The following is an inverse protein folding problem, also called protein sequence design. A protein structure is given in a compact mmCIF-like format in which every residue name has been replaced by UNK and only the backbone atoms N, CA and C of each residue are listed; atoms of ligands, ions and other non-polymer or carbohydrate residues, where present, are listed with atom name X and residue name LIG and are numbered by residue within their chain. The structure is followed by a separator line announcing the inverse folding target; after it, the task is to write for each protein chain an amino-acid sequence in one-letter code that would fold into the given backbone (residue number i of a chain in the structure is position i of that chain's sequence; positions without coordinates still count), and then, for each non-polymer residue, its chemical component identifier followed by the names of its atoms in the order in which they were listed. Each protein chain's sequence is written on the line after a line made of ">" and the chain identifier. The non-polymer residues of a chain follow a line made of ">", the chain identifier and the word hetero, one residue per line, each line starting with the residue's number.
data_IF_015281285996
#
_entry.id   IF_015281285996
#
_cell.length_a   1.000
_cell.length_b   1.000
_cell.length_c   1.000
_cell.angle_alpha   90.00
_cell.angle_beta   90.00
_cell.angle_gamma   90.00
#
_symmetry.space_group_name_H-M   'P 1'
#
loop_
_entity.id
_entity.type
_entity.pdbx_description
1 polymer ?
#
# COMPACT_ATOMS: atom_id res chain seq x y z
N UNK A 1 -11.89 -4.07 -19.35
CA UNK A 1 -10.74 -3.72 -19.00
C UNK A 1 -10.41 -2.40 -18.48
N UNK A 2 -10.68 -1.89 -17.38
CA UNK A 2 -10.62 -0.33 -16.75
C UNK A 2 -9.61 0.34 -17.03
N UNK A 3 -9.33 1.24 -18.05
CA UNK A 3 -8.30 2.18 -18.64
C UNK A 3 -7.91 2.74 -17.00
N UNK A 4 -5.88 2.62 -17.25
CA UNK A 4 -5.55 3.28 -15.97
C UNK A 4 -5.45 4.93 -16.54
N UNK A 5 -5.98 5.87 -15.61
CA UNK A 5 -5.68 7.53 -15.78
C UNK A 5 -4.16 7.43 -15.81
N UNK A 6 -4.11 8.45 -16.95
CA UNK A 6 -2.32 9.07 -17.19
C UNK A 6 -1.25 9.01 -16.20
N UNK A 7 -1.89 9.85 -14.90
CA UNK A 7 -1.02 10.25 -13.55
C UNK A 7 -0.90 9.10 -12.82
N UNK A 8 -1.38 7.99 -13.35
CA UNK A 8 -0.98 6.52 -12.54
C UNK A 8 -0.32 6.13 -12.94
N UNK A 9 0.63 6.27 -14.40
CA UNK A 9 1.75 5.99 -15.71
C UNK A 9 2.82 5.37 -14.17
N UNK A 10 3.15 6.67 -13.79
CA UNK A 10 4.37 6.42 -12.59
C UNK A 10 4.32 5.59 -11.20
N UNK A 11 2.70 5.56 -11.23
CA UNK A 11 2.49 4.31 -10.25
C UNK A 11 3.39 3.47 -10.31
N UNK A 12 3.59 2.82 -10.63
CA UNK A 12 4.88 1.15 -11.05
C UNK A 12 6.35 2.04 -11.11
N UNK A 13 6.54 3.13 -11.01
CA UNK A 13 8.08 3.88 -11.11
C UNK A 13 8.51 3.46 -9.85
N UNK A 14 8.01 3.09 -8.41
CA UNK A 14 8.09 3.71 -7.20
C UNK A 14 7.90 2.09 -6.68
N UNK A 15 8.85 1.09 -6.16
CA UNK A 15 8.63 0.13 -6.15
C UNK A 15 7.38 -0.02 -4.60
N UNK A 16 6.34 -0.21 -5.44
CA UNK A 16 4.64 -1.11 -4.44
C UNK A 16 5.40 -2.38 -4.34
N UNK A 17 6.71 -2.40 -2.84
CA UNK A 17 6.73 -4.21 -2.57
C UNK A 17 5.89 -4.79 -2.21
N UNK A 18 4.65 -4.29 -1.90
CA UNK A 18 3.44 -5.56 -2.04
C UNK A 18 3.39 -5.94 -3.45
N UNK A 19 3.55 -6.19 -4.44
CA UNK A 19 4.35 -7.01 -5.22
C UNK A 19 5.19 -7.91 -5.16
N UNK A 20 6.01 -7.66 -4.17
CA UNK A 20 7.22 -7.82 -4.43
C UNK A 20 7.08 -8.99 -3.11
N UNK A 21 6.49 -8.72 -2.07
CA UNK A 21 5.96 -9.47 -0.57
C UNK A 21 5.71 -10.87 -0.70
N UNK A 22 4.65 -10.58 -1.63
CA UNK A 22 4.27 -12.62 -2.49
C UNK A 22 5.04 -12.94 -2.65
N UNK A 23 5.80 -12.35 -3.62
CA UNK A 23 7.01 -13.04 -4.43
C UNK A 23 8.69 -13.16 -3.25
N UNK A 24 8.76 -12.64 -2.70
CA UNK A 24 10.01 -12.48 -2.09
C UNK A 24 10.23 -13.28 -0.39
N UNK A 25 8.40 -13.70 -0.27
CA UNK A 25 8.52 -14.85 0.75
C UNK A 25 8.37 -16.35 -0.07
N UNK A 26 8.85 -15.78 -1.20
CA UNK A 26 8.59 -17.74 -2.23
C UNK A 26 10.05 -17.55 -2.29
N UNK A 27 11.55 -17.16 -2.10
CA UNK A 27 12.43 -17.47 -2.89
C UNK A 27 13.43 -19.09 -2.19
N UNK A 28 12.13 -19.82 -1.84
CA UNK A 28 12.52 -21.23 -1.19
C UNK A 28 11.33 -22.17 -1.74
N UNK A 29 10.12 -21.63 -2.50
CA UNK A 29 9.19 -22.34 -3.31
C UNK A 29 8.17 -22.29 -4.21
N UNK A 30 8.90 -22.87 -5.07
CA UNK A 30 7.98 -22.90 -6.20
C UNK A 30 6.63 -23.68 -6.17
N UNK A 31 5.92 -22.81 -5.74
CA UNK A 31 3.82 -23.07 -5.24
C UNK A 31 3.22 -21.91 -5.21
N UNK A 32 3.58 -21.18 -6.45
CA UNK A 32 2.37 -19.43 -6.89
C UNK A 32 0.91 -20.29 -7.02
N UNK A 33 1.19 -21.75 -7.78
CA UNK A 33 -0.38 -22.11 -8.22
C UNK A 33 -1.15 -22.91 -6.97
N UNK A 34 -0.54 -22.90 -5.50
CA UNK A 34 -0.92 -23.69 -4.26
C UNK A 34 -1.62 -23.19 -3.49
N UNK A 35 -1.69 -21.44 -3.37
CA UNK A 35 -2.36 -20.46 -2.68
C UNK A 35 -3.50 -20.19 -2.67
N UNK A 36 -4.47 -20.57 -1.64
CA UNK A 36 -6.08 -20.52 -2.03
C UNK A 36 -6.35 -19.38 -2.57
N UNK A 37 -7.54 -19.16 -3.81
CA UNK A 37 -7.69 -17.97 -4.07
C UNK A 37 -8.28 -16.85 -3.27
N UNK A 38 -8.91 -17.20 -2.36
CA UNK A 38 -9.57 -16.16 -0.84
C UNK A 38 -8.27 -15.89 -0.41
N UNK A 39 -6.82 -15.94 -0.24
CA UNK A 39 -5.76 -15.45 0.61
C UNK A 39 -5.42 -14.80 -0.63
N UNK A 40 -5.41 -15.28 -1.63
CA UNK A 40 -4.67 -14.35 -2.59
C UNK A 40 -5.33 -12.96 -2.82
N UNK A 41 -6.86 -13.44 -2.82
CA UNK A 41 -8.08 -11.98 -3.16
C UNK A 41 -7.36 -10.94 -1.92
N UNK A 42 -7.50 -11.45 -0.39
CA UNK A 42 -6.91 -10.79 0.86
C UNK A 42 -5.75 -9.35 0.84
N UNK A 43 -4.60 -10.58 0.17
CA UNK A 43 -3.16 -9.75 -0.30
C UNK A 43 -3.43 -8.52 -0.83
N UNK A 44 -4.26 -8.92 -2.03
CA UNK A 44 -4.41 -7.71 -3.34
C UNK A 44 -5.45 -7.00 -2.73
N UNK A 45 -6.18 -6.86 -2.17
CA UNK A 45 -7.40 -6.06 -1.20
C UNK A 45 -5.98 -5.03 -0.12
N UNK A 46 -5.54 -5.86 0.36
CA UNK A 46 -4.28 -4.66 1.67
C UNK A 46 -3.30 -4.14 0.62
N UNK A 47 -2.98 -4.59 -0.45
CA UNK A 47 -2.28 -4.22 -1.36
C UNK A 47 -2.95 -2.45 -1.84
N UNK A 48 -3.80 -2.90 -2.42
CA UNK A 48 -4.27 -1.84 -2.94
C UNK A 48 -5.38 -0.34 -2.10
N UNK A 49 -5.80 -1.00 -0.76
CA UNK A 49 -5.92 0.00 0.45
C UNK A 49 -4.34 0.44 1.19
N UNK A 50 -3.22 0.11 0.92
CA UNK A 50 -2.08 0.90 1.63
C UNK A 50 -1.78 1.27 0.15
N UNK A 51 -1.76 1.32 -0.64
CA UNK A 51 -1.63 2.06 -2.04
C UNK A 51 -2.33 3.70 -1.90
N UNK A 52 -3.78 3.40 -1.97
CA UNK A 52 -4.23 4.45 -2.31
C UNK A 52 -4.26 5.35 -0.96
N UNK A 53 -4.31 4.99 0.25
CA UNK A 53 -3.64 5.52 1.69
C UNK A 53 -2.35 6.37 1.79
N UNK A 54 -1.54 5.52 0.34
CA UNK A 54 -0.30 5.96 0.64
C UNK A 54 0.00 7.38 -0.42
N UNK A 55 -1.01 7.34 -1.40
CA UNK A 55 -1.28 8.58 -2.32
C UNK A 55 -2.51 9.66 -2.11
N UNK A 56 -2.81 9.67 -0.86
CA UNK A 56 -3.60 10.49 0.11
C UNK A 56 -5.15 10.54 -0.72
N UNK A 57 -5.78 9.16 -1.44
CA UNK A 57 -6.54 9.53 -1.54
C UNK A 57 -7.87 8.94 -1.24
N UNK A 58 -7.44 8.50 0.12
CA UNK A 58 -8.49 7.64 1.13
C UNK A 58 -7.94 7.42 2.38
N UNK A 59 -8.81 7.76 3.20
CA UNK A 59 -8.16 8.21 5.02
C UNK A 59 -7.85 6.98 5.35
N UNK A 60 -7.09 6.57 6.13
CA UNK A 60 -6.27 5.73 7.28
C UNK A 60 -7.51 4.73 7.40
N UNK A 61 -8.92 4.72 8.02
CA UNK A 61 -9.76 4.22 8.44
C UNK A 61 -10.58 3.79 6.85
N UNK A 62 -10.74 4.20 6.23
CA UNK A 62 -11.07 3.73 5.15
C UNK A 62 -10.37 2.60 4.09
N UNK A 63 -9.01 2.85 4.54
CA UNK A 63 -7.50 2.25 3.85
C UNK A 63 -7.77 0.44 4.17
N UNK A 64 -8.18 0.67 5.85
CA UNK A 64 -8.50 -0.66 6.96
C UNK A 64 -9.89 -1.04 7.07
N UNK A 65 -11.16 -0.34 6.53
CA UNK A 65 -12.10 -0.90 6.22
C UNK A 65 -12.04 -1.85 4.85
N UNK A 66 -11.27 -0.94 3.72
CA UNK A 66 -11.41 -1.90 2.54
C UNK A 66 -10.27 -2.99 2.43
N UNK A 67 -9.78 -3.09 3.32
CA UNK A 67 -8.70 -4.08 3.35
C UNK A 67 -9.30 -5.21 4.59
N UNK A 68 -10.18 -4.89 5.26
CA UNK A 68 -10.79 -6.15 6.39
C UNK A 68 -10.14 -5.84 7.49
N UNK A 69 -9.46 -4.53 8.07
CA UNK A 69 -8.66 -4.79 8.89
C UNK A 69 -9.52 -4.33 9.79
N UNK A 70 -8.60 -3.93 11.07
CA UNK A 70 -8.50 -2.98 11.95
C UNK A 70 -8.19 -1.72 11.79
N UNK A 71 -7.87 -1.04 12.32
CA UNK A 71 -7.19 0.05 12.58
C UNK A 71 -5.93 0.02 12.76
N UNK A 72 -5.70 -0.60 13.77
CA UNK A 72 -4.33 -1.62 14.28
C UNK A 72 -3.58 -2.49 13.59
N UNK A 73 -4.46 -3.29 13.23
CA UNK A 73 -3.69 -4.48 12.29
C UNK A 73 -3.37 -3.70 11.00
N UNK A 74 -4.19 -2.59 10.28
CA UNK A 74 -3.62 -1.55 9.15
C UNK A 74 -2.44 -1.27 9.28
N UNK A 75 -2.27 -0.52 10.63
CA UNK A 75 -0.97 0.52 11.13
C UNK A 75 0.04 -0.27 10.89
N UNK A 76 0.04 -1.88 11.80
CA UNK A 76 1.29 -2.83 11.88
C UNK A 76 1.24 -3.36 9.87
N UNK A 77 0.13 -3.35 9.29
CA UNK A 77 0.66 -3.45 8.15
C UNK A 77 1.44 -2.94 7.01
N UNK A 78 0.80 -1.62 7.60
CA UNK A 78 1.48 0.01 6.76
C UNK A 78 3.33 -0.42 6.75
N UNK A 79 3.79 -0.87 8.25
CA UNK A 79 4.86 -0.93 8.80
C UNK A 79 5.53 -1.72 7.83
N UNK A 80 5.05 -2.68 7.31
CA UNK A 80 5.34 -4.21 6.89
C UNK A 80 5.50 -3.94 5.44
N UNK A 81 4.54 -3.32 4.60
CA UNK A 81 4.59 -2.62 3.53
C UNK A 81 5.82 -1.70 3.29
N UNK A 82 6.60 -1.15 4.21
CA UNK A 82 6.76 0.55 4.33
C UNK A 82 6.21 1.39 3.81
N UNK A 83 5.51 1.53 3.75
CA UNK A 83 4.42 2.72 3.83
C UNK A 83 4.54 3.73 4.77
N UNK A 84 4.28 4.71 4.88
CA UNK A 84 4.50 6.00 6.14
C UNK A 84 3.39 5.83 6.88
N UNK A 85 2.96 5.96 7.83
CA UNK A 85 1.36 6.41 8.21
C UNK A 85 1.26 7.15 8.67
N UNK A 86 2.31 8.37 7.76
CA UNK A 86 1.56 9.91 7.89
C UNK A 86 1.41 9.82 6.28
N UNK A 87 0.15 10.93 5.91
CA UNK A 87 -0.37 11.18 4.51
C UNK A 87 0.05 12.85 4.22
N UNK A 88 1.14 13.33 5.03
CA UNK A 88 2.26 14.17 4.49
C UNK A 88 3.19 13.94 3.17
N UNK A 89 2.56 15.70 2.18
CA UNK A 89 3.72 15.45 1.16
C UNK A 89 4.69 15.94 1.65
N UNK A 90 5.87 15.74 0.42
CA UNK A 90 6.54 16.66 1.02
C UNK A 90 6.52 17.65 0.99
N UNK A 91 5.89 18.53 0.34
CA UNK A 91 5.55 20.07 -0.03
C UNK A 91 4.77 20.58 1.56
N UNK A 92 3.83 20.01 2.08
CA UNK A 92 3.82 19.92 3.12
C UNK A 92 4.40 20.17 4.39
N UNK A 93 5.55 18.99 4.60
CA UNK A 93 6.59 18.57 5.11
C UNK A 93 7.47 20.19 5.24
N UNK A 94 7.59 20.98 4.08
CA UNK A 94 8.87 21.69 3.92
C UNK A 94 8.20 23.13 4.06
N UNK A 95 6.94 23.15 3.89
CA UNK A 95 5.86 24.18 4.59
C UNK A 95 6.05 24.56 6.10
N UNK A 96 5.56 23.07 6.89
CA UNK A 96 6.11 23.30 8.24
C UNK A 96 7.38 23.09 8.81
N UNK A 97 8.49 22.69 8.20
CA UNK A 97 9.73 23.19 8.65
C UNK A 97 9.94 25.11 8.11
N UNK A 98 9.59 25.35 7.33
CA UNK A 98 9.74 26.93 6.99
C UNK A 98 9.26 27.56 8.08
N UNK A 99 8.05 27.42 8.39
CA UNK A 99 7.16 27.79 9.66
C UNK A 99 7.58 27.93 11.22
N UNK A 100 8.66 26.83 11.31
CA UNK A 100 9.41 26.52 12.79
C UNK A 100 10.29 27.52 13.37
N UNK A 101 10.53 28.25 11.93
CA UNK A 101 11.99 29.63 12.10
C UNK A 101 10.85 30.64 12.23
#
# INVERSE_FOLDING_TARGET
>A
MIPIPEHYRDWFKKPVKVILLAIDSSHHSTHFTQTPATELTQEMRVAAAAKWYELGKISQEKAAEMAGLNREEFMLTLSHLQVSPFQYTSQELEEELQDAD
#
